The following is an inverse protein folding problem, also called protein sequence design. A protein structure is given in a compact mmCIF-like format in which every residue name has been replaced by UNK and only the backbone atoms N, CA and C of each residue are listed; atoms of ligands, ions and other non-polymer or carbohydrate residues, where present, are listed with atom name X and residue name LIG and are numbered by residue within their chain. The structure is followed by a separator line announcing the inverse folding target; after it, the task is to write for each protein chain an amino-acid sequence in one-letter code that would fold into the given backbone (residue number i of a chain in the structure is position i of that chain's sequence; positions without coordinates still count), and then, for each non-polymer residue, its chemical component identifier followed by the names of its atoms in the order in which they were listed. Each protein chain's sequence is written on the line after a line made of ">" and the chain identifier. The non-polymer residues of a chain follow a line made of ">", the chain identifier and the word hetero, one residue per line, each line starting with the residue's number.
data_IF_768905429974
#
_entry.id   IF_768905429974
#
_cell.length_a   1.000
_cell.length_b   1.000
_cell.length_c   1.000
_cell.angle_alpha   90.00
_cell.angle_beta   90.00
_cell.angle_gamma   90.00
#
_symmetry.space_group_name_H-M   'P 1'
#
loop_
_entity.id
_entity.type
_entity.pdbx_description
1 polymer ?
#
# COMPACT_ATOMS: atom_id res chain seq x y z
N UNK A 1 -2.44 1.60 -29.01
CA UNK A 1 -1.77 1.07 -27.51
C UNK A 1 -0.88 2.15 -26.87
N UNK A 2 -1.17 2.58 -25.45
CA UNK A 2 -0.17 3.30 -24.82
C UNK A 2 -0.76 2.40 -23.34
N UNK A 3 0.94 1.78 -22.66
CA UNK A 3 0.70 1.83 -21.49
C UNK A 3 1.11 2.89 -20.45
N UNK A 4 0.30 3.44 -20.18
CA UNK A 4 0.43 4.68 -19.00
C UNK A 4 1.64 3.94 -18.13
N UNK A 5 2.38 5.32 -17.50
CA UNK A 5 3.70 4.91 -16.63
C UNK A 5 3.42 3.88 -15.53
N UNK A 6 3.49 2.87 -15.42
CA UNK A 6 3.56 2.10 -14.02
C UNK A 6 3.97 2.88 -12.51
N UNK A 7 3.48 2.92 -12.17
CA UNK A 7 4.22 3.03 -10.50
C UNK A 7 5.10 2.56 -9.91
N UNK A 8 6.39 2.83 -10.34
CA UNK A 8 7.94 2.04 -9.85
C UNK A 8 7.88 2.33 -8.08
N UNK A 9 8.20 1.03 -7.36
CA UNK A 9 8.39 1.00 -5.83
C UNK A 9 9.49 0.56 -6.09
N UNK A 10 10.59 0.99 -5.10
CA UNK A 10 11.60 0.82 -5.01
C UNK A 10 11.65 1.03 -3.41
N UNK A 11 12.47 -0.06 -2.78
CA UNK A 11 13.53 -0.17 -1.33
C UNK A 11 15.00 0.01 -1.64
N UNK A 12 15.35 1.00 -0.58
CA UNK A 12 17.05 0.81 -0.62
C UNK A 12 17.35 1.43 0.74
N UNK A 13 18.32 0.71 1.03
CA UNK A 13 19.01 0.21 2.84
C UNK A 13 20.77 0.98 2.94
N UNK A 14 20.89 1.53 3.36
CA UNK A 14 21.91 2.47 3.74
C UNK A 14 23.03 2.07 4.93
N UNK A 15 23.99 1.79 4.61
CA UNK A 15 24.92 1.07 5.86
C UNK A 15 25.94 1.88 6.11
N UNK A 16 25.98 2.81 7.28
CA UNK A 16 27.09 3.41 7.25
C UNK A 16 27.70 3.34 9.19
N UNK A 17 29.22 3.63 9.04
CA UNK A 17 29.79 3.03 10.60
C UNK A 17 30.79 4.55 10.74
N UNK A 18 30.13 5.13 12.09
CA UNK A 18 30.79 6.10 12.67
C UNK A 18 32.11 5.39 13.63
N UNK A 19 32.90 7.01 13.73
CA UNK A 19 34.44 6.47 14.91
C UNK A 19 33.47 6.98 16.30
N UNK A 20 32.63 8.11 16.08
CA UNK A 20 32.27 8.75 16.94
C UNK A 20 30.75 7.57 18.14
N UNK A 21 31.32 7.10 18.77
CA UNK A 21 29.68 6.59 19.53
C UNK A 21 29.06 7.71 20.14
N UNK A 22 29.30 8.64 21.13
CA UNK A 22 28.63 9.61 21.88
C UNK A 22 27.68 10.25 20.61
N UNK A 23 28.16 10.72 19.20
CA UNK A 23 27.48 11.05 18.43
C UNK A 23 26.89 10.71 17.70
N UNK A 24 26.24 9.30 17.47
CA UNK A 24 25.54 8.63 16.97
C UNK A 24 24.14 9.14 17.13
N UNK A 25 23.18 9.15 18.08
CA UNK A 25 21.86 9.71 17.70
C UNK A 25 21.49 10.86 17.12
N UNK A 26 23.22 12.30 17.25
CA UNK A 26 22.93 13.50 15.72
C UNK A 26 23.28 13.38 15.01
N UNK A 27 24.04 11.94 14.59
CA UNK A 27 24.57 11.80 13.21
C UNK A 27 23.16 11.03 12.64
N UNK A 28 22.72 10.50 13.29
CA UNK A 28 21.39 9.91 12.45
C UNK A 28 20.15 10.64 11.94
N UNK A 29 20.56 11.36 13.25
CA UNK A 29 18.95 12.49 13.19
C UNK A 29 19.38 13.22 11.65
N UNK A 30 20.06 13.49 11.64
CA UNK A 30 20.88 14.64 10.40
C UNK A 30 20.85 13.68 9.22
N UNK A 31 21.15 12.21 9.81
CA UNK A 31 20.94 11.90 7.85
C UNK A 31 19.87 11.50 7.56
N UNK A 32 18.99 10.92 8.41
CA UNK A 32 17.56 11.02 8.49
C UNK A 32 16.97 12.74 7.79
N UNK A 33 17.17 13.49 8.33
CA UNK A 33 16.65 14.86 8.24
C UNK A 33 17.37 15.11 6.20
N UNK A 34 18.55 14.73 6.27
CA UNK A 34 18.83 15.08 5.22
C UNK A 34 18.25 14.17 3.85
N UNK A 35 18.17 12.92 3.92
CA UNK A 35 16.99 11.95 3.48
C UNK A 35 15.96 12.69 2.81
N UNK A 36 15.12 12.84 3.93
CA UNK A 36 13.09 13.16 3.80
C UNK A 36 13.84 14.36 2.59
N UNK A 37 14.54 15.65 2.97
CA UNK A 37 14.94 16.83 2.30
C UNK A 37 15.74 16.46 0.60
N UNK A 38 16.60 15.61 0.73
CA UNK A 38 16.61 14.86 -0.90
C UNK A 38 15.69 14.48 -1.72
N UNK A 39 14.63 13.77 -0.68
CA UNK A 39 13.53 13.19 -1.67
C UNK A 39 12.58 14.19 -1.91
N UNK A 40 12.37 15.15 -0.86
CA UNK A 40 11.28 15.94 -1.19
C UNK A 40 11.61 17.01 -2.40
N UNK A 41 12.89 17.17 -2.50
CA UNK A 41 13.88 18.46 -3.46
C UNK A 41 14.04 17.74 -4.80
N UNK A 42 13.71 16.29 -4.38
CA UNK A 42 13.81 15.81 -6.24
C UNK A 42 12.07 15.07 -6.33
N UNK A 43 11.35 15.50 -5.67
CA UNK A 43 9.96 15.23 -5.65
C UNK A 43 9.47 13.86 -6.09
N UNK A 44 10.03 13.24 -4.79
CA UNK A 44 9.91 11.48 -4.87
C UNK A 44 9.29 11.10 -3.59
N UNK A 45 8.53 10.86 -3.69
CA UNK A 45 7.73 10.70 -2.47
C UNK A 45 8.17 9.11 -1.61
N UNK A 46 8.28 9.34 -0.58
CA UNK A 46 8.77 8.20 0.52
C UNK A 46 7.13 7.68 1.05
N UNK A 47 6.99 6.64 0.24
CA UNK A 47 5.86 5.40 1.12
C UNK A 47 5.98 4.94 2.03
N UNK A 48 5.03 5.10 3.14
CA UNK A 48 5.11 3.95 4.01
C UNK A 48 5.06 2.54 3.66
N UNK A 49 5.12 1.68 4.61
CA UNK A 49 4.79 0.09 4.36
C UNK A 49 3.35 0.01 3.55
N UNK A 50 3.36 -0.43 2.88
CA UNK A 50 1.69 -0.70 2.26
C UNK A 50 1.01 -1.62 2.77
N UNK A 51 0.33 -1.66 3.98
CA UNK A 51 -0.11 -3.18 4.31
C UNK A 51 -1.66 -3.23 3.66
N UNK A 52 -1.80 -4.03 2.84
CA UNK A 52 -3.14 -4.20 2.14
C UNK A 52 -3.81 -5.37 2.61
N UNK A 53 -5.04 -4.72 3.81
CA UNK A 53 -6.17 -5.51 4.49
C UNK A 53 -6.76 -6.17 3.69
N UNK A 54 -7.15 -7.37 3.10
CA UNK A 54 -8.36 -7.55 2.36
C UNK A 54 -9.02 -8.15 3.73
N UNK A 55 -10.43 -8.12 3.19
CA UNK A 55 -11.31 -8.60 4.49
C UNK A 55 -11.91 -9.42 3.40
N UNK A 56 -12.07 -10.62 3.38
CA UNK A 56 -13.06 -11.52 2.76
C UNK A 56 -14.27 -11.54 4.19
N UNK A 57 -15.21 -11.27 3.77
CA UNK A 57 -16.43 -11.06 4.91
C UNK A 57 -16.84 -12.75 5.47
N UNK A 58 -15.60 -13.62 5.54
CA UNK A 58 -15.72 -14.89 5.98
C UNK A 58 -15.81 -15.44 7.53
N UNK A 59 -16.88 -15.87 7.88
CA UNK A 59 -17.19 -16.25 9.11
C UNK A 59 -17.72 -15.43 10.32
N UNK A 60 -18.79 -14.32 9.92
CA UNK A 60 -18.56 -13.86 11.50
C UNK A 60 -18.34 -14.69 13.08
N UNK A 61 -17.66 -13.28 13.57
CA UNK A 61 -16.76 -13.37 15.03
C UNK A 61 -18.02 -14.33 16.10
N UNK A 62 -18.90 -14.80 15.63
CA UNK A 62 -20.17 -15.20 16.51
C UNK A 62 -19.39 -16.74 17.23
N UNK A 63 -19.61 -16.92 18.87
CA UNK A 63 -18.85 -17.94 19.30
C UNK A 63 -19.41 -19.61 18.53
N UNK A 64 -18.95 -20.49 18.81
CA UNK A 64 -19.18 -21.74 18.15
C UNK A 64 -20.39 -22.26 18.59
N UNK A 65 -20.60 -21.87 19.63
CA UNK A 65 -22.15 -22.09 20.03
C UNK A 65 -23.02 -21.73 19.89
N UNK A 66 -23.18 -20.92 18.67
CA UNK A 66 -24.21 -19.95 18.21
C UNK A 66 -24.16 -20.17 16.54
N UNK A 67 -23.42 -21.26 16.05
CA UNK A 67 -23.03 -21.27 14.55
C UNK A 67 -23.65 -22.91 14.41
N UNK A 68 -24.69 -22.81 13.45
CA UNK A 68 -25.18 -24.23 12.91
C UNK A 68 -24.26 -24.93 12.39
N UNK A 69 -24.21 -26.49 13.06
CA UNK A 69 -23.22 -27.59 12.96
C UNK A 69 -22.52 -27.65 11.09
N UNK A 70 -23.34 -27.17 10.35
CA UNK A 70 -23.23 -27.48 8.70
C UNK A 70 -22.86 -25.58 8.70
N UNK A 71 -22.32 -24.62 8.88
CA UNK A 71 -21.49 -23.58 8.65
C UNK A 71 -20.09 -23.45 8.27
N UNK A 72 -19.80 -24.21 7.19
CA UNK A 72 -18.58 -24.26 6.02
C UNK A 72 -18.38 -22.53 5.72
N UNK A 73 -17.78 -22.48 6.42
CA UNK A 73 -16.69 -20.53 5.77
C UNK A 73 -16.79 -20.81 4.11
N UNK A 74 -17.26 -20.06 3.32
CA UNK A 74 -17.08 -19.56 2.48
C UNK A 74 -15.70 -19.36 1.86
N UNK A 75 -15.32 -19.94 0.97
CA UNK A 75 -13.52 -19.85 -0.09
C UNK A 75 -14.26 -18.32 -0.55
N UNK A 76 -12.61 -17.79 -0.54
CA UNK A 76 -11.97 -16.70 -0.90
C UNK A 76 -12.88 -16.09 -2.54
N UNK A 77 -13.96 -15.21 -2.85
CA UNK A 77 -14.41 -15.22 -4.05
C UNK A 77 -13.34 -14.09 -4.75
N UNK A 78 -12.83 -14.52 -5.95
CA UNK A 78 -12.75 -13.62 -6.91
C UNK A 78 -13.57 -13.04 -8.23
N UNK A 79 -13.88 -12.28 -7.79
CA UNK A 79 -14.64 -11.71 -9.03
C UNK A 79 -13.46 -10.75 -10.28
N UNK A 80 -13.33 -11.45 -11.25
CA UNK A 80 -13.00 -10.83 -12.82
C UNK A 80 -13.99 -9.68 -13.12
N UNK A 81 -14.18 -8.00 -12.65
CA UNK A 81 -14.86 -7.72 -13.37
C UNK A 81 -13.92 -7.15 -14.44
N UNK A 82 -14.70 -7.61 -15.84
CA UNK A 82 -13.95 -7.43 -17.07
C UNK A 82 -13.96 -5.20 -17.09
N UNK A 83 -12.71 -4.71 -18.01
CA UNK A 83 -12.48 -4.06 -17.89
C UNK A 83 -13.43 -3.09 -18.42
N UNK A 84 -13.83 -1.91 -17.66
CA UNK A 84 -15.34 -1.11 -17.72
C UNK A 84 -14.62 -0.67 -19.53
N UNK A 85 -16.04 -0.65 -20.51
CA UNK A 85 -16.15 0.16 -21.69
C UNK A 85 -15.05 1.44 -21.68
N UNK A 86 -14.52 1.63 -22.45
CA UNK A 86 -14.07 3.19 -22.68
C UNK A 86 -15.25 4.15 -22.24
N UNK A 87 -15.27 4.82 -21.74
CA UNK A 87 -15.90 6.37 -21.44
C UNK A 87 -16.09 6.65 -22.94
N UNK A 88 -17.13 6.60 -23.16
CA UNK A 88 -17.23 7.29 -24.44
C UNK A 88 -17.87 8.99 -24.12
N UNK A 89 -16.81 9.88 -24.72
CA UNK A 89 -17.36 11.14 -24.28
C UNK A 89 -18.13 11.53 -24.88
N UNK A 90 -19.46 11.74 -24.92
CA UNK A 90 -20.72 12.25 -25.57
C UNK A 90 -21.48 12.77 -24.26
N UNK A 91 -21.15 13.98 -24.13
CA UNK A 91 -22.17 15.12 -23.30
C UNK A 91 -23.43 14.83 -23.32
N UNK A 92 -23.88 13.98 -22.57
CA UNK A 92 -25.46 14.06 -21.95
C UNK A 92 -25.80 13.34 -20.92
N UNK A 93 -25.71 13.86 -19.48
CA UNK A 93 -26.38 12.86 -18.27
C UNK A 93 -27.28 14.17 -17.65
N UNK A 94 -28.72 14.08 -18.03
CA UNK A 94 -29.74 14.78 -16.84
C UNK A 94 -30.12 14.12 -15.99
N UNK A 95 -29.85 14.38 -14.97
CA UNK A 95 -30.47 14.59 -13.53
C UNK A 95 -30.75 12.58 -13.04
#
# INVERSE_FOLDING_TARGET
>A
MARGPGLILHTQITNCYSHEANSMTRILSALHENIQNQFNAAGVEIMSPAYHALRDGNTITLSNDELPQDNVAPGFRVNMQPAPPPRTENGNQPT
#
